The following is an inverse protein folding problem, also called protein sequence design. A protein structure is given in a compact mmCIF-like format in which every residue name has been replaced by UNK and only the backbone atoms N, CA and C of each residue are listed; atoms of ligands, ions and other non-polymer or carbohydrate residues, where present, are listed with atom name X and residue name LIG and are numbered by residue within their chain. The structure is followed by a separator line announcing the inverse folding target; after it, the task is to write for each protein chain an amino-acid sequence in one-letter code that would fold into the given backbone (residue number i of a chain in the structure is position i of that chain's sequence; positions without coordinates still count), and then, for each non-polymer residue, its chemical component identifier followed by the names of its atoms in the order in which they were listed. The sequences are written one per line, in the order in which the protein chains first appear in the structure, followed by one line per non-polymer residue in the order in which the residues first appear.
data_IF_627495336266
#
_entry.id   IF_627495336266
#
_cell.length_a   1.000
_cell.length_b   1.000
_cell.length_c   1.000
_cell.angle_alpha   90.00
_cell.angle_beta   90.00
_cell.angle_gamma   90.00
#
_symmetry.space_group_name_H-M   'P 1'
#
loop_
_entity.id
_entity.type
_entity.pdbx_description
1 polymer ?
#
# COMPACT_ATOMS: atom_id res chain seq x y z
N UNK A 1 37.27 14.03 0.56
CA UNK A 1 36.64 14.32 1.92
C UNK A 1 36.20 12.81 1.61
N UNK A 2 36.41 12.31 1.87
CA UNK A 2 35.91 10.73 2.12
C UNK A 2 35.52 10.43 3.64
N UNK A 3 34.03 10.23 3.71
CA UNK A 3 33.07 10.44 4.95
C UNK A 3 33.49 9.27 5.54
N UNK A 4 33.99 8.99 7.22
CA UNK A 4 34.01 7.50 7.59
C UNK A 4 32.88 6.99 8.55
N UNK A 5 32.43 5.58 7.29
CA UNK A 5 30.98 4.96 7.86
C UNK A 5 31.40 4.32 9.20
N UNK A 6 31.38 4.87 10.20
CA UNK A 6 31.46 4.75 11.68
C UNK A 6 29.81 3.82 12.02
N UNK A 7 30.18 2.74 11.49
CA UNK A 7 28.60 1.98 11.73
C UNK A 7 29.07 1.29 13.21
N UNK A 8 29.06 2.01 14.03
CA UNK A 8 28.83 1.01 15.43
C UNK A 8 27.61 0.10 15.35
N UNK A 9 27.34 -1.40 15.24
CA UNK A 9 26.91 -2.05 15.25
C UNK A 9 25.95 -2.65 16.61
N UNK A 10 24.74 -1.27 16.66
CA UNK A 10 23.76 -1.10 18.18
C UNK A 10 23.30 -2.79 17.64
N UNK A 11 23.65 -3.61 18.92
CA UNK A 11 22.48 -4.97 19.03
C UNK A 11 21.22 -4.79 19.52
N UNK A 12 20.43 -5.14 19.03
CA UNK A 12 18.65 -4.97 19.87
C UNK A 12 18.86 -5.98 21.20
N UNK A 13 18.60 -5.21 22.59
CA UNK A 13 18.74 -5.75 23.44
C UNK A 13 17.68 -6.93 23.19
N UNK A 14 18.11 -8.59 24.05
CA UNK A 14 17.29 -9.53 23.85
C UNK A 14 17.56 -10.06 25.20
N UNK A 15 16.43 -11.33 25.52
CA UNK A 15 16.66 -11.81 26.94
C UNK A 15 17.16 -13.33 26.32
N UNK A 16 17.35 -14.18 27.71
CA UNK A 16 18.22 -15.38 27.71
C UNK A 16 17.88 -16.18 26.54
N UNK A 17 16.71 -16.20 26.63
CA UNK A 17 15.89 -16.91 25.54
C UNK A 17 15.96 -16.42 23.89
N UNK A 18 16.67 -15.13 23.76
CA UNK A 18 17.30 -14.57 22.38
C UNK A 18 16.09 -13.72 22.07
N UNK A 19 14.91 -13.44 22.54
CA UNK A 19 13.55 -12.50 22.15
C UNK A 19 14.19 -11.56 22.40
N UNK A 20 13.51 -10.42 21.78
CA UNK A 20 13.55 -9.11 21.99
C UNK A 20 12.94 -8.28 22.71
N UNK A 21 13.57 -7.73 24.04
CA UNK A 21 12.88 -7.09 24.85
C UNK A 21 11.57 -5.85 24.90
N UNK A 22 10.13 -6.13 25.29
CA UNK A 22 9.12 -5.16 24.57
C UNK A 22 9.96 -4.14 25.28
N UNK A 23 9.62 -3.06 23.73
CA UNK A 23 10.02 -2.25 23.60
C UNK A 23 11.45 -1.99 22.90
N UNK A 24 11.60 -2.62 22.80
CA UNK A 24 13.23 -3.13 21.29
C UNK A 24 12.79 -3.22 20.18
N UNK A 25 12.78 -3.11 19.44
CA UNK A 25 12.84 -2.92 17.95
C UNK A 25 14.24 -3.82 17.49
N UNK A 26 13.64 -4.99 16.74
CA UNK A 26 15.00 -5.04 15.73
C UNK A 26 16.00 -4.60 14.99
N UNK A 27 15.44 -3.55 14.55
CA UNK A 27 15.77 -2.48 13.31
C UNK A 27 16.40 -1.20 14.53
N UNK A 28 16.73 -0.86 15.51
CA UNK A 28 17.48 0.38 16.27
C UNK A 28 17.81 1.08 15.34
N UNK A 29 18.32 1.36 14.39
CA UNK A 29 18.40 2.75 13.41
C UNK A 29 17.43 2.73 12.47
N UNK A 30 16.31 1.74 12.46
CA UNK A 30 15.23 2.32 11.91
C UNK A 30 15.48 2.52 10.73
N UNK A 31 14.44 2.58 9.74
CA UNK A 31 14.64 2.92 8.25
C UNK A 31 15.78 3.46 7.75
N UNK A 32 17.12 3.26 6.76
CA UNK A 32 17.88 3.81 7.11
C UNK A 32 17.82 5.05 5.81
N UNK A 33 18.89 5.94 6.65
CA UNK A 33 18.07 7.53 6.09
C UNK A 33 18.54 7.54 4.64
N UNK A 34 17.72 7.90 3.65
CA UNK A 34 18.08 7.97 2.16
C UNK A 34 16.17 8.59 1.53
N UNK A 35 16.84 8.57 0.20
CA UNK A 35 15.94 8.95 -0.41
C UNK A 35 14.94 7.73 -0.53
N UNK A 36 13.16 7.56 -0.18
CA UNK A 36 12.78 6.49 -0.13
C UNK A 36 12.63 6.09 -2.02
N UNK A 37 12.08 4.92 -2.60
CA UNK A 37 11.51 4.76 -3.77
C UNK A 37 10.25 5.75 -3.99
N UNK A 38 9.39 6.10 -3.00
CA UNK A 38 8.32 6.87 -2.89
C UNK A 38 8.34 8.49 -3.19
N UNK A 39 9.66 8.56 -2.39
CA UNK A 39 10.17 9.83 -2.47
C UNK A 39 10.50 10.34 -4.00
N UNK A 40 11.40 9.10 -4.42
CA UNK A 40 12.04 9.28 -5.73
C UNK A 40 11.39 9.24 -7.10
N UNK A 41 10.09 8.77 -6.54
CA UNK A 41 9.20 8.86 -7.83
C UNK A 41 7.98 9.74 -7.89
N UNK A 42 8.12 10.21 -6.50
CA UNK A 42 6.79 11.29 -5.90
C UNK A 42 7.99 12.24 -6.93
N UNK A 43 9.26 13.29 -6.57
CA UNK A 43 10.07 13.87 -7.20
C UNK A 43 10.07 13.64 -8.88
N UNK A 44 10.10 12.49 -9.14
CA UNK A 44 10.54 12.48 -10.48
C UNK A 44 8.97 12.62 -11.35
N UNK A 45 7.99 12.40 -10.59
CA UNK A 45 6.84 12.91 -11.49
C UNK A 45 6.31 14.25 -11.07
N UNK A 46 6.97 14.89 -10.04
CA UNK A 46 6.73 16.22 -10.13
C UNK A 46 7.73 17.19 -11.43
N UNK A 47 8.68 16.36 -11.41
CA UNK A 47 9.52 17.08 -12.36
C UNK A 47 9.33 17.07 -13.91
N UNK A 48 8.47 16.06 -14.52
CA UNK A 48 7.51 15.48 -15.67
C UNK A 48 6.74 16.56 -16.30
N UNK A 49 6.80 17.21 -17.42
CA UNK A 49 6.07 17.92 -17.63
C UNK A 49 4.71 16.79 -18.46
N UNK A 50 3.70 17.84 -18.21
CA UNK A 50 2.31 17.57 -18.38
C UNK A 50 2.05 16.53 -19.33
N UNK A 51 2.25 16.13 -20.89
CA UNK A 51 2.41 15.67 -21.53
C UNK A 51 3.09 14.18 -20.80
N UNK A 52 4.31 14.15 -20.67
CA UNK A 52 5.02 12.72 -20.23
C UNK A 52 4.36 12.19 -18.57
N UNK A 53 3.26 13.10 -17.80
CA UNK A 53 2.70 12.50 -16.95
C UNK A 53 1.49 11.68 -17.64
N UNK A 54 0.99 12.34 -18.87
CA UNK A 54 -0.32 11.89 -19.53
C UNK A 54 -0.07 10.60 -20.34
N UNK A 55 1.30 10.84 -20.99
CA UNK A 55 1.91 9.07 -21.63
C UNK A 55 1.96 8.09 -20.42
N UNK A 56 3.05 8.99 -18.95
CA UNK A 56 3.09 7.58 -18.16
C UNK A 56 1.80 7.01 -17.30
N UNK A 57 0.58 7.81 -17.12
CA UNK A 57 -0.65 7.33 -16.81
C UNK A 57 -1.13 6.54 -17.91
N UNK A 58 -0.96 6.38 -18.93
CA UNK A 58 -1.52 5.32 -19.92
C UNK A 58 -1.18 3.98 -20.57
N UNK A 59 0.90 4.31 -20.04
CA UNK A 59 1.68 3.48 -20.56
C UNK A 59 1.31 2.25 -18.90
N UNK A 60 1.03 2.80 -17.93
CA UNK A 60 0.82 2.62 -16.83
C UNK A 60 -0.42 1.68 -16.31
N UNK A 61 -1.33 1.87 -17.38
CA UNK A 61 -2.60 1.48 -17.48
C UNK A 61 -3.31 1.82 -15.94
N UNK A 62 -3.47 3.17 -15.69
CA UNK A 62 -3.55 3.79 -14.17
C UNK A 62 -5.41 3.62 -14.76
N UNK A 63 -6.16 3.24 -14.38
CA UNK A 63 -8.20 3.57 -14.69
C UNK A 63 -8.08 4.46 -14.52
N UNK A 64 -9.41 5.56 -15.04
CA UNK A 64 -9.50 6.83 -15.10
C UNK A 64 -10.29 6.77 -13.85
N UNK A 65 -10.80 5.87 -13.16
CA UNK A 65 -11.75 5.79 -11.80
C UNK A 65 -10.24 5.92 -10.92
N UNK A 66 -9.11 5.28 -10.69
CA UNK A 66 -7.90 5.70 -10.05
C UNK A 66 -7.55 6.96 -9.89
N UNK A 67 -7.63 7.70 -11.20
CA UNK A 67 -6.95 8.67 -11.84
C UNK A 67 -8.46 9.97 -11.18
N UNK A 68 -9.33 9.94 -10.95
CA UNK A 68 -10.23 10.70 -10.50
C UNK A 68 -10.14 10.63 -9.16
N UNK A 69 -10.11 9.20 -8.85
CA UNK A 69 -9.42 9.26 -7.45
C UNK A 69 -8.38 10.08 -6.40
N UNK A 70 -7.54 10.26 -7.27
CA UNK A 70 -5.89 10.93 -7.09
C UNK A 70 -6.26 12.47 -7.06
N UNK A 71 -7.42 12.96 -8.13
CA UNK A 71 -8.00 14.50 -8.80
C UNK A 71 -8.96 14.61 -7.52
N UNK A 72 -9.96 14.29 -7.35
CA UNK A 72 -10.76 14.42 -6.24
C UNK A 72 -10.75 14.02 -5.02
N UNK A 73 -9.64 12.96 -4.63
CA UNK A 73 -9.70 12.60 -3.61
C UNK A 73 -10.41 11.10 -2.72
N UNK A 74 -9.89 10.31 -2.21
CA UNK A 74 -11.32 9.01 -1.78
C UNK A 74 -12.45 9.77 -1.02
N UNK A 75 -13.62 9.33 -1.29
CA UNK A 75 -14.34 9.96 -0.23
C UNK A 75 -14.14 9.29 1.26
N UNK A 76 -14.39 9.83 2.20
CA UNK A 76 -14.22 9.89 3.61
C UNK A 76 -15.18 8.61 3.50
N UNK A 77 -14.26 7.11 4.17
CA UNK A 77 -15.11 6.42 5.05
C UNK A 77 -15.40 6.71 6.52
N UNK A 78 -16.39 7.64 6.82
CA UNK A 78 -16.45 7.64 8.21
C UNK A 78 -17.06 6.56 8.64
N UNK A 79 -16.76 5.21 8.91
CA UNK A 79 -17.05 3.64 9.05
C UNK A 79 -16.78 4.18 11.17
N UNK A 80 -17.88 4.59 12.11
CA UNK A 80 -17.87 4.92 13.46
C UNK A 80 -18.14 3.16 13.60
N UNK A 81 -16.89 2.50 13.97
CA UNK A 81 -16.89 1.57 14.85
C UNK A 81 -16.86 1.47 16.06
N UNK A 82 -18.30 1.33 16.25
CA UNK A 82 -19.04 1.22 17.29
C UNK A 82 -18.95 -0.34 18.13
N UNK A 83 -18.18 -1.03 17.93
CA UNK A 83 -17.44 -2.08 18.30
C UNK A 83 -17.38 -2.23 19.78
N UNK A 84 -18.65 -2.95 20.67
CA UNK A 84 -18.67 -3.52 22.01
C UNK A 84 -17.07 -4.64 21.95
N UNK A 85 -16.35 -4.26 22.57
CA UNK A 85 -15.17 -4.98 23.15
C UNK A 85 -15.37 -6.55 23.55
N UNK A 86 -16.63 -6.64 23.86
CA UNK A 86 -17.17 -8.03 24.36
C UNK A 86 -17.66 -9.17 23.58
N UNK A 87 -17.91 -8.35 22.08
CA UNK A 87 -18.91 -9.10 20.99
C UNK A 87 -17.66 -9.82 20.06
N UNK A 88 -17.39 -11.36 20.42
CA UNK A 88 -17.03 -11.68 18.98
C UNK A 88 -17.43 -11.72 17.86
N UNK A 89 -17.06 -11.43 16.93
CA UNK A 89 -17.21 -11.17 15.50
C UNK A 89 -16.63 -12.65 14.83
N UNK A 90 -18.25 -13.14 14.27
CA UNK A 90 -17.71 -14.37 13.92
C UNK A 90 -17.66 -14.45 12.14
N UNK A 91 -16.42 -14.92 11.56
CA UNK A 91 -15.74 -14.44 10.50
C UNK A 91 -16.58 -15.69 9.59
N UNK A 92 -17.59 -15.54 9.05
CA UNK A 92 -18.40 -16.85 7.81
C UNK A 92 -16.90 -16.32 6.52
N UNK A 93 -16.22 -17.64 6.80
CA UNK A 93 -15.15 -17.08 5.90
C UNK A 93 -16.32 -18.82 4.39
N UNK A 94 -16.84 -18.00 3.42
CA UNK A 94 -17.56 -18.82 2.54
C UNK A 94 -16.33 -19.10 1.65
N UNK A 95 -16.07 -19.92 1.03
CA UNK A 95 -14.82 -20.90 -0.14
C UNK A 95 -16.24 -20.47 -0.87
N UNK A 96 -15.51 -19.58 -2.06
CA UNK A 96 -15.84 -19.23 -3.32
C UNK A 96 -15.21 -20.57 -4.15
N UNK A 97 -16.19 -21.75 -4.16
CA UNK A 97 -15.34 -22.84 -5.28
C UNK A 97 -15.88 -22.00 -6.53
N UNK A 98 -14.73 -22.09 -7.14
CA UNK A 98 -14.96 -20.89 -8.43
C UNK A 98 -15.55 -21.71 -9.68
N UNK A 99 -16.94 -20.34 -9.73
CA UNK A 99 -17.60 -20.55 -10.70
C UNK A 99 -17.43 -19.55 -11.53
N UNK A 100 -16.51 -19.73 -12.63
CA UNK A 100 -16.44 -18.74 -14.06
C UNK A 100 -17.65 -17.82 -14.02
N UNK A 101 -17.74 -17.10 -14.43
CA UNK A 101 -18.33 -15.92 -14.89
C UNK A 101 -19.09 -16.26 -16.39
N UNK A 102 -20.29 -16.84 -16.38
CA UNK A 102 -20.79 -17.16 -18.33
C UNK A 102 -21.24 -15.77 -18.42
N UNK A 103 -20.31 -14.82 -18.76
CA UNK A 103 -21.27 -13.79 -19.78
C UNK A 103 -21.82 -14.44 -21.16
N UNK A 104 -23.25 -14.16 -21.15
CA UNK A 104 -23.76 -14.48 -22.30
C UNK A 104 -25.33 -13.81 -22.07
N UNK A 105 -25.69 -12.54 -22.06
CA UNK A 105 -26.36 -11.86 -22.62
C UNK A 105 -26.47 -11.63 -24.12
N UNK A 106 -27.09 -12.66 -25.04
CA UNK A 106 -27.74 -12.50 -26.18
C UNK A 106 -28.91 -11.55 -26.17
N UNK A 107 -28.10 -10.35 -26.82
CA UNK A 107 -29.35 -9.25 -27.46
C UNK A 107 -29.60 -10.18 -28.85
N UNK A 108 -31.23 -9.97 -28.48
CA UNK A 108 -32.08 -10.57 -29.77
C UNK A 108 -32.05 -9.31 -30.40
N UNK A 109 -31.68 -9.80 -31.60
CA UNK A 109 -31.77 -9.41 -33.33
C UNK A 109 -33.60 -9.51 -33.18
N UNK A 110 -34.22 -8.22 -33.43
CA UNK A 110 -35.36 -7.93 -33.95
C UNK A 110 -35.63 -6.68 -35.06
N UNK A 111 -35.53 -7.06 -35.85
CA UNK A 111 -36.34 -6.07 -36.90
C UNK A 111 -36.21 -5.23 -37.44
#
# INVERSE_FOLDING_TARGET
MQKLDNQETYKPLRDEKGRLLPGHTANLNGRPSGKTLKEYKASKFREMNDEEKEKWLRENKISGEIQWRMAEGNPKNEAEISGNPELPFILKIVKDDGNTRKNSETIPETI
#
